data_IF_069719648821
#
_entry.id   IF_069719648821
#
_cell.length_a   1.000
_cell.length_b   1.000
_cell.length_c   1.000
_cell.angle_alpha   90.00
_cell.angle_beta   90.00
_cell.angle_gamma   90.00
#
_symmetry.space_group_name_H-M   'P 1'
#
loop_
_entity.id
_entity.type
_entity.pdbx_description
1 polymer ?
#
# COMPACT_ATOMS: atom_id res chain seq x y z
N UNK A 1 -22.36 17.66 8.56
CA UNK A 1 -21.45 19.04 8.08
C UNK A 1 -21.17 19.68 8.14
N UNK A 2 -21.85 20.30 9.43
CA UNK A 2 -21.25 21.87 10.25
C UNK A 2 -19.82 22.29 10.84
N UNK A 3 -19.67 20.60 11.19
CA UNK A 3 -18.28 20.83 12.22
C UNK A 3 -17.30 21.31 11.46
N UNK A 4 -17.10 21.29 10.06
CA UNK A 4 -15.77 21.40 9.38
C UNK A 4 -16.01 22.64 9.02
N UNK A 5 -15.95 23.70 9.44
CA UNK A 5 -16.14 24.86 8.90
C UNK A 5 -15.32 25.79 9.96
N UNK A 6 -15.59 24.99 11.54
CA UNK A 6 -14.48 25.94 12.50
C UNK A 6 -13.47 25.24 12.67
N UNK A 7 -12.73 24.48 12.06
CA UNK A 7 -11.17 23.79 11.79
C UNK A 7 -10.40 25.21 11.04
N UNK A 8 -9.41 25.91 11.80
CA UNK A 8 -8.58 26.92 10.72
C UNK A 8 -7.85 25.51 9.44
N UNK A 9 -8.38 25.90 8.30
CA UNK A 9 -7.18 25.14 7.35
C UNK A 9 -6.82 25.63 7.37
N UNK A 10 -5.59 24.89 7.29
CA UNK A 10 -4.09 25.60 6.89
C UNK A 10 -4.18 24.97 5.73
N UNK A 11 -3.51 25.70 4.81
CA UNK A 11 -3.00 25.23 3.85
C UNK A 11 -1.23 24.75 3.86
N UNK A 12 -1.03 24.46 5.14
CA UNK A 12 0.25 24.53 5.82
C UNK A 12 0.81 23.10 5.54
N UNK A 13 2.10 22.97 4.37
CA UNK A 13 2.66 22.19 4.09
C UNK A 13 2.86 20.34 5.28
N UNK A 14 2.86 21.02 6.28
CA UNK A 14 2.92 20.21 7.72
C UNK A 14 2.23 19.15 8.00
N UNK A 15 0.51 19.98 7.39
CA UNK A 15 -0.58 18.83 7.53
C UNK A 15 -0.74 18.22 5.99
N UNK A 16 -0.37 18.89 4.50
CA UNK A 16 -0.13 17.51 4.25
C UNK A 16 0.48 16.37 4.20
N UNK A 17 1.96 16.88 4.69
CA UNK A 17 2.85 16.04 5.15
C UNK A 17 2.10 14.80 6.04
N UNK A 18 1.57 15.03 7.22
CA UNK A 18 0.94 14.50 7.72
C UNK A 18 -0.04 13.28 7.87
N UNK A 19 -1.03 13.85 6.61
CA UNK A 19 -1.97 13.85 6.15
C UNK A 19 -1.72 12.42 5.76
N UNK A 20 -0.68 12.70 4.54
CA UNK A 20 0.22 11.26 3.26
C UNK A 20 1.02 10.41 4.27
N UNK A 21 1.63 10.86 5.53
CA UNK A 21 1.74 9.87 6.51
C UNK A 21 1.19 8.54 6.86
N UNK A 22 0.08 9.40 7.19
CA UNK A 22 -1.06 8.57 8.05
C UNK A 22 -1.67 7.30 7.11
N UNK A 23 -2.12 8.11 6.12
CA UNK A 23 -2.37 7.09 4.65
C UNK A 23 -1.40 6.10 4.07
N UNK A 24 -0.44 6.84 3.94
CA UNK A 24 1.10 5.36 3.97
C UNK A 24 0.38 4.24 4.68
N UNK A 25 0.56 4.78 6.08
CA UNK A 25 -0.12 3.74 7.64
C UNK A 25 -0.86 2.99 6.91
N UNK A 26 -2.31 3.65 6.68
CA UNK A 26 -3.57 2.78 6.36
C UNK A 26 -3.34 1.22 5.38
N UNK A 27 -2.72 1.94 4.28
CA UNK A 27 -2.01 1.47 3.10
C UNK A 27 -1.44 0.15 3.56
N UNK A 28 -0.28 0.30 3.99
CA UNK A 28 0.58 -0.16 4.67
C UNK A 28 -0.17 -1.24 5.44
N UNK A 29 -0.92 -1.07 6.51
CA UNK A 29 -1.89 -2.31 7.50
C UNK A 29 -3.03 -2.68 6.51
N UNK A 30 -3.44 -2.18 5.44
CA UNK A 30 -4.24 -3.17 4.63
C UNK A 30 -3.30 -4.11 3.69
N UNK A 31 -2.45 -3.31 2.90
CA UNK A 31 -0.97 -4.83 2.38
C UNK A 31 -1.09 -5.82 3.63
N UNK A 32 -0.49 -5.25 4.69
CA UNK A 32 -0.51 -6.64 5.28
C UNK A 32 -1.24 -7.36 5.52
N UNK A 33 -2.72 -7.24 5.91
CA UNK A 33 -3.81 -7.98 6.26
C UNK A 33 -4.05 -9.02 5.14
N UNK A 34 -4.06 -7.95 3.50
CA UNK A 34 -3.95 -8.93 2.09
C UNK A 34 -2.71 -9.80 2.11
N UNK A 35 -1.41 -9.63 2.64
CA UNK A 35 -0.47 -10.32 2.72
C UNK A 35 -0.07 -11.65 3.75
N UNK A 36 -0.99 -11.49 4.55
CA UNK A 36 -1.09 -12.63 5.64
C UNK A 36 -2.43 -14.03 4.74
N UNK A 37 -3.34 -12.92 4.68
CA UNK A 37 -4.41 -13.68 4.28
C UNK A 37 -3.80 -14.49 2.68
N UNK A 38 -3.34 -14.08 1.99
CA UNK A 38 -2.33 -14.44 0.78
C UNK A 38 -0.95 -15.80 1.16
N UNK A 39 -0.94 -15.67 2.30
CA UNK A 39 0.11 -16.15 2.75
C UNK A 39 -0.42 -17.85 3.38
N UNK A 40 -1.85 -17.36 4.05
CA UNK A 40 -2.48 -18.62 4.54
C UNK A 40 -3.12 -19.37 3.25
N UNK A 41 -3.80 -18.94 2.47
CA UNK A 41 -3.84 -19.76 1.67
C UNK A 41 -2.58 -20.46 0.92
N UNK A 42 -1.59 -19.98 0.92
CA UNK A 42 -0.40 -20.93 0.47
C UNK A 42 -0.17 -22.02 1.25
N UNK A 43 0.00 -21.32 2.31
CA UNK A 43 0.06 -23.12 3.25
C UNK A 43 -1.23 -23.67 3.29
N UNK A 44 -2.18 -23.35 3.14
CA UNK A 44 -3.49 -24.40 3.06
C UNK A 44 -3.29 -24.97 1.72
N UNK A 45 -2.66 -24.97 0.56
CA UNK A 45 -2.56 -25.92 -0.47
C UNK A 45 -1.73 -26.81 0.05
N UNK A 46 -0.42 -26.51 0.95
CA UNK A 46 0.29 -27.46 1.49
C UNK A 46 -0.28 -28.43 2.44
N UNK A 47 -1.11 -27.88 2.64
CA UNK A 47 -2.13 -28.98 4.24
C UNK A 47 -2.72 -29.86 3.31
N UNK A 48 -3.72 -29.31 2.36
CA UNK A 48 -4.36 -30.33 1.17
C UNK A 48 -3.38 -31.33 0.97
N UNK A 49 -1.81 -30.67 0.08
CA UNK A 49 -1.00 -31.77 -0.15
C UNK A 49 -0.86 -33.28 0.88
N UNK A 50 -0.74 -32.39 2.01
CA UNK A 50 -0.28 -33.19 3.40
C UNK A 50 -1.70 -34.32 3.69
N UNK A 51 -2.63 -33.81 2.70
CA UNK A 51 -3.80 -35.08 3.49
C UNK A 51 -4.33 -34.66 4.71
N UNK A 52 -4.12 -33.43 5.63
CA UNK A 52 -4.69 -32.48 7.17
C UNK A 52 -5.73 -31.61 6.57
N UNK A 53 -7.12 -32.69 6.56
CA UNK A 53 -8.13 -31.72 6.26
C UNK A 53 -8.41 -30.66 7.21
N UNK A 54 -8.80 -31.38 8.90
CA UNK A 54 -9.01 -30.10 9.53
C UNK A 54 -8.02 -28.93 9.66
N UNK A 55 -6.87 -29.06 9.53
CA UNK A 55 -5.51 -27.68 9.06
C UNK A 55 -6.54 -27.16 7.87
N UNK A 56 -6.51 -27.74 6.87
CA UNK A 56 -6.86 -26.74 5.59
C UNK A 56 -8.09 -25.64 6.11
N UNK A 57 -9.01 -26.30 6.43
CA UNK A 57 -10.39 -25.53 6.77
C UNK A 57 -10.11 -24.44 7.22
N UNK A 58 -9.27 -24.48 8.66
CA UNK A 58 -8.85 -23.56 9.63
C UNK A 58 -8.34 -22.50 8.35
N UNK A 59 -6.99 -23.07 8.04
CA UNK A 59 -6.68 -21.53 7.03
C UNK A 59 -6.83 -21.01 6.37
N UNK A 60 -7.77 -21.90 5.43
CA UNK A 60 -9.25 -20.82 4.67
C UNK A 60 -9.80 -19.55 5.05
N UNK A 61 -10.36 -20.40 6.15
CA UNK A 61 -11.28 -19.56 6.92
C UNK A 61 -10.57 -18.28 7.31
N UNK A 62 -9.62 -18.48 7.85
CA UNK A 62 -8.84 -17.30 8.55
C UNK A 62 -7.95 -16.33 7.19
N UNK A 63 -7.73 -17.20 5.94
CA UNK A 63 -7.58 -16.51 4.85
C UNK A 63 -8.61 -15.36 4.35
N UNK A 64 -9.88 -15.93 4.36
CA UNK A 64 -10.86 -15.69 3.42
C UNK A 64 -11.16 -14.36 4.91
N UNK A 65 -11.47 -14.48 6.12
CA UNK A 65 -11.25 -13.29 7.39
C UNK A 65 -10.54 -12.56 6.97
N UNK A 66 -9.15 -12.42 7.50
CA UNK A 66 -8.16 -11.67 6.60
C UNK A 66 -8.36 -11.07 5.39
N UNK A 67 -8.52 -11.79 4.51
CA UNK A 67 -8.79 -10.70 3.09
C UNK A 67 -10.41 -9.78 2.84
N UNK A 68 -10.97 -10.28 3.91
CA UNK A 68 -12.35 -8.98 3.44
C UNK A 68 -11.96 -8.01 4.37
N UNK A 69 -11.03 -8.10 5.39
CA UNK A 69 -10.97 -7.50 6.49
C UNK A 69 -9.84 -5.91 5.72
N UNK A 70 -8.46 -6.45 4.53
CA UNK A 70 -7.56 -5.78 4.54
C UNK A 70 -8.44 -5.28 3.37
N UNK A 71 -9.35 -5.57 1.94
CA UNK A 71 -10.55 -4.93 1.44
C UNK A 71 -11.22 -3.84 2.14
N UNK A 72 -12.09 -4.13 3.13
CA UNK A 72 -12.39 -3.19 4.03
C UNK A 72 -11.65 -1.99 4.32
N UNK A 73 -10.24 -2.10 5.09
CA UNK A 73 -9.46 -1.10 5.30
C UNK A 73 -9.08 -0.24 3.94
N UNK A 74 -9.14 -0.77 2.76
CA UNK A 74 -8.71 -0.43 1.55
C UNK A 74 -9.51 0.84 1.20
N UNK A 75 -10.79 0.08 1.20
CA UNK A 75 -12.09 0.73 0.60
C UNK A 75 -12.48 1.57 1.38
N UNK A 76 -12.29 1.78 3.02
CA UNK A 76 -12.67 2.47 3.82
C UNK A 76 -11.34 4.35 4.18
N UNK A 77 -10.12 2.98 3.75
CA UNK A 77 -8.57 3.48 3.30
C UNK A 77 -9.65 5.14 2.58
N UNK A 78 -9.34 4.50 1.51
CA UNK A 78 -9.81 5.46 0.27
C UNK A 78 -10.70 6.74 -0.12
N UNK A 79 -12.17 6.14 0.70
CA UNK A 79 -13.18 7.06 1.18
C UNK A 79 -12.64 8.24 2.27
N UNK A 80 -11.96 7.88 3.51
CA UNK A 80 -11.21 8.89 4.15
C UNK A 80 -10.40 9.69 3.67
N UNK A 81 -9.20 9.66 2.52
CA UNK A 81 -8.17 10.40 1.99
C UNK A 81 -8.84 11.20 0.93
N UNK A 82 -10.19 10.51 0.05
CA UNK A 82 -11.18 11.65 -0.63
C UNK A 82 -11.79 13.00 0.08
N UNK A 83 -12.21 12.45 1.31
CA UNK A 83 -12.42 13.37 2.08
C UNK A 83 -11.63 14.21 2.25
N UNK A 84 -10.60 14.05 3.06
CA UNK A 84 -9.65 14.52 3.47
C UNK A 84 -8.72 15.24 2.97
N UNK A 85 -8.58 15.10 1.64
CA UNK A 85 -8.15 16.04 0.64
C UNK A 85 -9.11 17.26 -0.04
N UNK A 86 -10.17 16.62 -0.19
CA UNK A 86 -11.83 17.75 -0.59
C UNK A 86 -11.53 18.70 0.66
N UNK A 87 -10.97 18.34 1.90
CA UNK A 87 -11.56 19.15 2.96
C UNK A 87 -9.99 19.94 2.70
N UNK A 88 -8.96 19.70 2.85
CA UNK A 88 -7.75 20.54 2.73
C UNK A 88 -7.99 21.37 1.36
N UNK A 89 -8.84 21.66 0.88
CA UNK A 89 -8.88 22.24 -0.87
C UNK A 89 -9.21 23.45 -0.53
N UNK A 90 -10.15 22.95 0.30
CA UNK A 90 -11.62 24.17 1.00
C UNK A 90 -11.14 25.15 1.80
N UNK A 91 -9.85 25.25 2.38
CA UNK A 91 -9.54 26.68 3.06
C UNK A 91 -8.95 27.38 2.42
N UNK A 92 -8.68 28.66 3.39
CA UNK A 92 -8.38 29.80 2.95
C UNK A 92 -6.40 29.40 2.51
N UNK A 93 -6.01 30.57 1.45
CA UNK A 93 -5.06 30.20 1.09
C UNK A 93 -4.31 31.09 2.33
N UNK A 94 -3.24 30.66 2.73
CA UNK A 94 -2.26 30.93 3.59
C UNK A 94 -1.28 31.57 2.87
N UNK A 95 -0.83 32.89 2.90
CA UNK A 95 0.10 33.31 2.54
C UNK A 95 1.79 32.75 2.85
N UNK A 96 2.39 32.43 1.38
CA UNK A 96 3.75 31.63 1.19
C UNK A 96 4.42 31.92 2.72
N UNK A 97 5.11 31.11 3.18
CA UNK A 97 5.46 31.18 4.79
C UNK A 97 6.97 30.98 4.30
N UNK A 98 7.83 32.09 4.24
CA UNK A 98 9.00 32.17 3.65
C UNK A 98 10.28 31.92 4.90
N UNK A 99 9.91 31.03 5.89
CA UNK A 99 10.31 30.75 6.80
C UNK A 99 11.34 29.31 6.77
N UNK A 100 12.74 29.03 7.20
CA UNK A 100 12.83 27.85 6.81
C UNK A 100 12.80 27.66 7.90
N UNK A 101 12.09 26.83 8.31
CA UNK A 101 11.72 26.32 9.65
C UNK A 101 12.17 24.66 9.58
N UNK A 102 12.68 24.33 10.09
CA UNK A 102 13.15 23.26 10.85
C UNK A 102 12.44 22.13 10.58
N UNK A 103 11.53 22.42 11.15
CA UNK A 103 9.88 21.19 11.78
C UNK A 103 9.85 20.93 10.27
N UNK A 104 10.11 21.52 9.07
CA UNK A 104 9.61 21.26 7.76
C UNK A 104 10.34 19.79 6.95
N UNK A 105 11.71 20.12 7.37
CA UNK A 105 12.52 19.18 6.69
C UNK A 105 12.40 17.98 7.63
N UNK A 106 12.38 18.10 9.18
CA UNK A 106 12.27 17.19 9.85
C UNK A 106 10.92 15.72 9.67
N UNK A 107 9.30 16.89 9.00
CA UNK A 107 8.42 15.79 8.61
C UNK A 107 8.77 15.34 7.40
N UNK A 108 9.61 15.87 5.95
CA UNK A 108 10.09 15.23 4.75
C UNK A 108 10.25 14.30 4.97
N UNK A 109 11.50 13.89 6.33
CA UNK A 109 12.48 13.01 6.25
C UNK A 109 11.68 12.10 6.80
N UNK A 110 10.54 12.12 7.77
CA UNK A 110 9.79 11.32 8.45
C UNK A 110 8.55 10.64 7.00
N UNK A 111 8.19 11.33 5.89
CA UNK A 111 7.46 10.89 5.25
C UNK A 111 8.27 10.28 4.25
N UNK A 112 9.47 10.84 3.71
CA UNK A 112 10.16 9.65 3.25
C UNK A 112 10.32 7.99 3.54
N UNK A 113 10.71 8.08 4.62
CA UNK A 113 10.98 7.27 5.47
C UNK A 113 9.75 6.67 5.46
N UNK A 114 8.59 6.64 5.53
CA UNK A 114 6.99 6.20 5.34
C UNK A 114 7.40 5.67 4.41
N UNK A 115 7.52 5.97 3.45
CA UNK A 115 7.53 5.71 1.54
C UNK A 115 8.58 4.77 1.58
N UNK A 116 10.03 4.36 2.06
CA UNK A 116 10.73 3.85 1.56
C UNK A 116 10.39 2.16 2.55
N UNK A 117 9.60 2.27 3.86
CA UNK A 117 9.14 1.02 4.19
C UNK A 117 7.90 0.62 4.10
N UNK A 118 6.83 1.56 2.87
CA UNK A 118 5.93 0.79 2.37
C UNK A 118 6.43 0.35 0.83
N UNK A 119 7.52 0.94 0.35
CA UNK A 119 7.79 0.14 -0.70
C UNK A 119 8.95 -1.23 -0.78
N UNK A 120 9.31 -1.27 0.44
CA UNK A 120 10.35 -2.65 0.99
C UNK A 120 9.17 -3.13 1.26
N UNK A 121 8.19 -3.03 2.05
CA UNK A 121 7.17 -4.46 2.06
C UNK A 121 6.58 -4.96 0.79
N UNK A 122 6.22 -3.74 -0.19
CA UNK A 122 5.34 -4.08 -1.69
C UNK A 122 6.70 -5.33 -2.35
N UNK A 123 8.04 -4.66 -2.00
CA UNK A 123 8.57 -5.52 -2.90
C UNK A 123 8.74 -6.92 -2.17
N UNK A 124 9.44 -7.08 -1.07
CA UNK A 124 9.09 -8.32 -0.03
C UNK A 124 8.32 -9.22 -0.29
N UNK A 125 7.51 -8.92 -0.31
CA UNK A 125 6.06 -9.77 -0.45
C UNK A 125 6.01 -10.22 -2.11
N UNK A 126 6.30 -9.31 -2.81
CA UNK A 126 6.07 -9.79 -4.15
C UNK A 126 7.08 -10.81 -4.32
N UNK A 127 8.31 -10.79 -3.80
CA UNK A 127 9.59 -11.78 -4.02
C UNK A 127 9.13 -13.44 -3.17
N UNK A 128 8.32 -13.14 -2.01
CA UNK A 128 7.75 -13.88 -1.23
C UNK A 128 6.88 -14.95 -1.97
N UNK A 129 5.32 -14.01 -2.78
CA UNK A 129 4.63 -14.43 -3.51
C UNK A 129 5.31 -15.69 -4.74
N UNK A 130 5.88 -14.74 -5.40
CA UNK A 130 7.23 -15.43 -6.74
C UNK A 130 7.88 -16.29 -6.55
N UNK A 131 8.78 -16.70 -5.41
CA UNK A 131 8.75 -17.56 -4.86
C UNK A 131 8.18 -18.72 -4.45
N UNK A 132 7.17 -18.71 -3.57
CA UNK A 132 5.96 -19.43 -3.79
C UNK A 132 5.37 -20.24 -4.18
N UNK A 133 5.12 -19.68 -5.81
CA UNK A 133 4.83 -20.03 -6.92
C UNK A 133 5.62 -21.27 -7.26
N UNK A 134 6.89 -20.84 -7.42
CA UNK A 134 8.31 -21.91 -7.65
C UNK A 134 8.20 -23.04 -7.33
N UNK A 135 8.61 -22.68 -5.59
CA UNK A 135 8.12 -23.89 -4.75
C UNK A 135 6.88 -24.88 -5.01
N UNK A 136 5.93 -24.74 -5.51
CA UNK A 136 4.38 -25.63 -5.54
C UNK A 136 4.93 -26.15 -6.89
N UNK A 137 5.00 -25.37 -7.97
CA UNK A 137 5.42 -26.04 -9.10
C UNK A 137 6.49 -27.23 -9.14
N UNK A 138 7.73 -26.48 -8.16
CA UNK A 138 8.55 -27.89 -8.27
C UNK A 138 8.36 -29.24 -7.36
N UNK A 139 7.02 -28.90 -6.48
CA UNK A 139 6.58 -30.33 -5.80
C UNK A 139 5.65 -30.95 -6.56
N UNK A 140 4.57 -29.81 -7.43
CA UNK A 140 3.81 -30.81 -8.50
C UNK A 140 4.57 -32.08 -9.40
N UNK A 141 5.54 -31.16 -10.09
CA UNK A 141 6.98 -32.09 -10.57
C UNK A 141 7.35 -33.09 -10.12
N UNK A 142 7.56 -33.35 -8.72
CA UNK A 142 8.35 -34.14 -7.59
C UNK A 142 7.21 -35.29 -7.17
N UNK A 143 5.69 -35.00 -6.93
CA UNK A 143 4.96 -35.50 -6.76
C UNK A 143 4.08 -36.70 -7.99
N UNK A 144 4.11 -36.11 -9.02
CA UNK A 144 3.23 -36.81 -10.20
C UNK A 144 1.82 -35.66 -10.18
N UNK A 145 1.35 -34.92 -9.14
CA UNK A 145 0.07 -34.68 -8.83
C UNK A 145 0.02 -33.58 -10.00
N UNK A 146 -1.07 -33.61 -10.28
CA UNK A 146 -1.73 -32.03 -11.14
C UNK A 146 -2.27 -31.36 -10.54
N UNK A 147 -1.92 -30.54 -9.24
CA UNK A 147 -2.68 -29.48 -8.46
C UNK A 147 -3.08 -28.54 -10.17
N UNK A 148 -4.75 -28.38 -10.11
CA UNK A 148 -5.39 -27.83 -11.43
C UNK A 148 -4.33 -26.99 -11.99
N UNK A 149 -4.60 -26.92 -13.49
CA UNK A 149 -3.92 -25.37 -14.57
C UNK A 149 -4.66 -24.20 -13.80
N UNK A 150 -4.96 -23.61 -12.91
CA UNK A 150 -5.13 -22.61 -12.31
C UNK A 150 -4.01 -21.88 -11.89
N UNK A 151 -3.04 -22.37 -11.66
CA UNK A 151 -1.71 -21.76 -11.14
C UNK A 151 -0.47 -21.41 -12.22
N UNK A 152 -0.97 -21.39 -13.34
CA UNK A 152 -0.05 -21.65 -14.25
C UNK A 152 -0.10 -19.76 -14.68
N UNK A 153 -0.89 -18.84 -14.26
CA UNK A 153 -1.10 -17.47 -14.66
C UNK A 153 -0.69 -16.79 -13.59
N UNK A 154 -0.55 -17.12 -12.25
CA UNK A 154 -0.29 -16.47 -11.23
C UNK A 154 0.97 -15.58 -11.41
N UNK A 155 2.34 -16.54 -11.36
CA UNK A 155 3.83 -16.52 -11.44
C UNK A 155 4.04 -15.02 -12.43
N UNK A 156 3.07 -14.04 -12.86
CA UNK A 156 4.05 -13.32 -13.19
C UNK A 156 3.40 -11.95 -12.06
N UNK A 157 2.58 -12.14 -11.36
CA UNK A 157 2.10 -11.14 -10.28
C UNK A 157 3.17 -10.66 -9.13
N UNK A 158 3.64 -11.77 -8.62
CA UNK A 158 5.08 -11.11 -8.21
C UNK A 158 5.79 -10.39 -8.43
N UNK A 159 6.16 -10.58 -10.23
CA UNK A 159 6.86 -9.81 -10.49
C UNK A 159 6.26 -8.17 -10.51
N UNK A 160 5.04 -7.79 -10.93
CA UNK A 160 4.21 -7.03 -11.29
C UNK A 160 3.89 -6.08 -9.69
N UNK A 161 4.09 -7.12 -8.50
CA UNK A 161 4.32 -6.06 -7.53
C UNK A 161 5.35 -5.58 -7.15
N UNK A 162 6.46 -6.52 -7.33
CA UNK A 162 8.03 -6.09 -7.23
C UNK A 162 7.96 -4.50 -7.50
N UNK A 163 7.68 -4.46 -9.12
CA UNK A 163 8.00 -3.63 -9.70
C UNK A 163 7.03 -2.08 -9.21
N UNK A 164 5.75 -2.30 -8.77
CA UNK A 164 4.83 -1.30 -8.26
C UNK A 164 6.31 -0.94 -6.73
N UNK A 165 6.57 -1.77 -6.29
CA UNK A 165 7.13 -1.55 -4.97
C UNK A 165 8.75 -0.54 -5.62
N UNK A 166 9.19 -1.07 -6.34
CA UNK A 166 10.28 -0.23 -6.85
C UNK A 166 9.77 1.29 -7.35
N UNK A 167 8.80 1.15 -8.55
CA UNK A 167 8.18 2.53 -8.48
C UNK A 167 7.53 3.11 -7.14
N UNK A 168 7.54 2.92 -6.63
CA UNK A 168 6.68 3.82 -5.14
C UNK A 168 7.87 4.04 -4.43
N UNK A 169 9.01 3.54 -4.21
CA UNK A 169 10.20 3.97 -3.75
C UNK A 169 10.68 5.00 -4.69
N UNK A 170 10.84 4.93 -5.96
CA UNK A 170 11.24 6.14 -6.78
C UNK A 170 10.44 7.51 -6.82
N UNK A 171 8.81 6.99 -6.67
CA UNK A 171 8.26 8.46 -6.20
C UNK A 171 8.24 9.12 -4.92
N UNK A 172 9.10 8.03 -3.81
CA UNK A 172 9.00 8.99 -2.75
C UNK A 172 10.57 9.53 -2.40
N UNK A 173 11.49 8.93 -3.33
CA UNK A 173 12.62 9.48 -3.34
C UNK A 173 12.53 10.76 -4.10
N UNK A 174 12.18 10.85 -5.30
CA UNK A 174 11.97 12.07 -6.03
C UNK A 174 10.51 13.64 -5.53
N UNK A 175 9.76 12.77 -4.95
CA UNK A 175 8.93 13.76 -3.70
C UNK A 175 9.71 14.29 -2.59
N UNK A 176 11.04 13.63 -2.10
CA UNK A 176 11.62 14.23 -1.40
C UNK A 176 13.04 14.78 -1.40
N UNK A 177 13.73 14.47 -2.89
CA UNK A 177 14.70 15.61 -3.22
C UNK A 177 13.55 16.89 -3.91
N UNK A 178 12.35 16.98 -4.17
CA UNK A 178 11.91 18.03 -4.66
C UNK A 178 11.41 18.85 -3.59
N UNK A 179 11.06 17.91 -2.61
CA UNK A 179 10.80 19.15 -1.29
C UNK A 179 11.87 20.11 -0.90
N UNK A 180 12.47 19.19 -0.51
CA UNK A 180 14.12 19.44 -0.16
C UNK A 180 14.56 21.12 -1.03
N UNK A 181 14.80 20.92 -2.26
CA UNK A 181 14.76 21.88 -3.43
C UNK A 181 14.41 22.73 -3.55
N UNK A 182 12.82 22.63 -2.52
CA UNK A 182 11.87 23.84 -2.28
C UNK A 182 12.05 24.56 -1.15
N UNK A 183 12.22 24.03 -0.33
CA UNK A 183 12.56 24.70 1.15
C UNK A 183 13.81 25.36 1.25
N UNK A 184 14.80 24.50 0.18
CA UNK A 184 16.22 25.38 0.41
C UNK A 184 16.04 27.27 -0.49
N UNK A 185 15.15 27.08 -1.44
CA UNK A 185 14.92 28.29 -2.29
C UNK A 185 14.07 29.09 -1.62
N UNK A 186 13.77 28.57 0.03
CA UNK A 186 13.10 29.55 0.87
C UNK A 186 11.93 29.45 0.72
N UNK A 187 11.20 28.44 -0.26
CA UNK A 187 9.37 28.71 -0.58
C UNK A 187 8.96 26.90 -0.92
N UNK A 188 7.97 26.84 -0.31
CA UNK A 188 7.44 25.32 -0.50
C UNK A 188 5.78 25.46 -1.18
N UNK A 189 5.94 24.90 -1.76
CA UNK A 189 4.47 24.40 -2.97
C UNK A 189 3.81 23.39 -2.77
N UNK A 190 2.99 23.17 -2.19
CA UNK A 190 2.40 21.83 -2.41
C UNK A 190 1.12 21.25 -3.57
N UNK A 191 1.98 20.38 -4.24
CA UNK A 191 0.48 20.66 -5.31
C UNK A 191 0.23 19.17 -5.15
N UNK A 192 -1.16 19.58 -5.06
CA UNK A 192 -2.13 18.05 -4.98
C UNK A 192 -1.82 16.95 -5.86
N UNK A 193 -1.65 17.63 -7.14
CA UNK A 193 -1.86 16.61 -8.21
C UNK A 193 -1.17 15.14 -7.85
N UNK A 194 0.39 15.83 -7.56
CA UNK A 194 1.20 14.68 -7.39
C UNK A 194 0.76 13.63 -6.22
N UNK A 195 0.25 14.05 -5.05
CA UNK A 195 -0.44 13.51 -4.00
C UNK A 195 -1.69 12.53 -4.06
N UNK A 196 -2.09 12.98 -5.53
CA UNK A 196 -3.60 12.32 -5.91
C UNK A 196 -2.49 11.50 -6.93
N UNK A 197 -2.20 11.48 -7.63
CA UNK A 197 -1.56 10.49 -8.47
C UNK A 197 -0.97 9.56 -7.54
N UNK A 198 0.34 9.63 -6.88
CA UNK A 198 0.18 8.79 -5.81
C UNK A 198 -0.15 7.93 -5.11
N UNK A 199 -1.21 8.31 -4.53
CA UNK A 199 -2.14 7.82 -3.61
C UNK A 199 -3.11 6.93 -4.71
N UNK A 200 -3.19 7.61 -6.20
CA UNK A 200 -4.37 6.37 -6.86
C UNK A 200 -3.12 5.24 -7.23
N UNK A 201 -1.98 5.62 -8.09
CA UNK A 201 -1.14 4.13 -7.77
C UNK A 201 -0.97 3.30 -6.89
N UNK A 202 -1.09 3.97 -5.47
CA UNK A 202 -1.16 2.86 -4.24
C UNK A 202 -2.06 1.76 -4.32
N UNK A 203 -3.70 2.78 -4.77
CA UNK A 203 -4.52 2.37 -4.77
C UNK A 203 -4.86 1.25 -5.29
N UNK A 204 -4.64 1.24 -6.71
CA UNK A 204 -4.48 0.43 -7.61
C UNK A 204 -4.19 -0.67 -7.38
N UNK A 205 -3.10 -0.42 -7.11
CA UNK A 205 -1.96 -1.64 -6.67
C UNK A 205 -2.72 -2.29 -5.37
N UNK A 206 -3.04 -2.00 -4.40
CA UNK A 206 -4.16 -2.62 -3.30
C UNK A 206 -5.14 -3.70 -4.28
N UNK A 207 -6.25 -2.35 -5.01
CA UNK A 207 -7.52 -3.51 -5.79
C UNK A 207 -6.75 -4.17 -6.63
N UNK A 208 -6.00 -4.68 -7.66
CA UNK A 208 -5.03 -5.27 -8.07
C UNK A 208 -4.78 -6.36 -7.19
N UNK A 209 -4.21 -6.53 -6.00
CA UNK A 209 -3.94 -7.28 -4.79
C UNK A 209 -5.18 -8.13 -4.35
N UNK A 210 -6.29 -7.63 -4.44
CA UNK A 210 -7.70 -7.70 -3.82
C UNK A 210 -7.68 -8.60 -4.62
N UNK A 211 -8.49 -8.20 -6.14
CA UNK A 211 -8.91 -8.89 -7.22
C UNK A 211 -8.14 -10.13 -7.42
N UNK A 212 -6.93 -10.11 -7.02
CA UNK A 212 -5.99 -11.37 -7.25
C UNK A 212 -6.36 -12.53 -6.02
N UNK A 213 -6.44 -11.78 -4.94
CA UNK A 213 -6.67 -12.60 -3.51
C UNK A 213 -7.89 -13.24 -3.96
N UNK A 214 -8.90 -12.12 -4.67
CA UNK A 214 -10.41 -12.87 -5.03
C UNK A 214 -10.53 -13.78 -5.81
N UNK A 215 -10.19 -13.54 -6.93
CA UNK A 215 -9.66 -14.94 -8.21
C UNK A 215 -9.19 -16.66 -7.59
N UNK A 216 -8.50 -16.54 -6.41
CA UNK A 216 -7.99 -17.43 -5.82
C UNK A 216 -8.50 -17.81 -4.98
N UNK A 217 -9.12 -17.15 -4.29
CA UNK A 217 -10.61 -17.63 -2.99
C UNK A 217 -11.87 -18.54 -3.72
#
# INVERSE_FOLDING_TARGET
MLIYKRLPSVRDARIYMSVERTYLGYIRLALYALSFALFLMKLEVLADITQKIDVSVILRTVAIASALIGDFLILLGALVFYWDISYIEGGIMVDKKEVIDPRIYMAAERTFLAWVRTAISLIIFGFVIERFEFFIRQLERVFSMHLGNGHQGLAKIGLFIISIGLITLILGAINFFRTIRQVDRGFYRTSLWYYKVYGLIIFLTCVVLTFYVLRII
#
